data_IF_249960067147
#
_entry.id   IF_249960067147
#
_cell.length_a   1.000
_cell.length_b   1.000
_cell.length_c   1.000
_cell.angle_alpha   90.00
_cell.angle_beta   90.00
_cell.angle_gamma   90.00
#
_symmetry.space_group_name_H-M   'P 1'
#
loop_
_entity.id
_entity.type
_entity.pdbx_description
1 polymer ?
#
# COMPACT_ATOMS: atom_id res chain seq x y z
N UNK A 1 -14.84 23.99 -6.28
CA UNK A 1 -13.86 23.40 -5.02
C UNK A 1 -14.27 22.47 -4.37
N UNK A 2 -15.68 22.71 -3.82
CA UNK A 2 -16.41 21.85 -2.67
C UNK A 2 -16.57 20.28 -3.06
N UNK A 3 -16.55 20.27 -4.99
CA UNK A 3 -16.36 18.48 -5.01
C UNK A 3 -15.16 17.68 -5.80
N UNK A 4 -13.74 19.26 -5.20
CA UNK A 4 -12.51 18.72 -5.54
C UNK A 4 -11.68 18.27 -4.24
N UNK A 5 -12.58 18.83 -2.96
CA UNK A 5 -12.29 18.16 -1.81
C UNK A 5 -12.69 17.46 -1.29
N UNK A 6 -14.11 16.79 -1.52
CA UNK A 6 -14.85 15.49 -1.69
C UNK A 6 -14.06 14.17 -1.97
N UNK A 7 -13.14 14.80 -3.29
CA UNK A 7 -12.46 13.83 -4.26
C UNK A 7 -10.85 13.85 -3.31
N UNK A 8 -10.93 14.89 -2.68
CA UNK A 8 -9.41 14.19 -2.09
C UNK A 8 -9.53 13.83 -0.63
N UNK A 9 -10.59 14.04 0.02
CA UNK A 9 -11.27 12.90 1.16
C UNK A 9 -11.33 11.46 0.42
N UNK A 10 -12.02 11.41 -0.22
CA UNK A 10 -12.10 10.04 -0.63
C UNK A 10 -10.85 9.36 -1.36
N UNK A 11 -10.00 9.91 -1.65
CA UNK A 11 -8.44 9.42 -1.66
C UNK A 11 -8.18 9.00 -0.85
N UNK A 12 -7.75 10.29 0.66
CA UNK A 12 -7.27 9.92 1.90
C UNK A 12 -8.10 8.84 2.49
N UNK A 13 -9.06 8.62 2.30
CA UNK A 13 -10.12 6.96 3.14
C UNK A 13 -9.72 5.72 2.10
N UNK A 14 -9.31 5.99 1.26
CA UNK A 14 -8.78 5.02 0.53
C UNK A 14 -7.49 4.39 0.91
N UNK A 15 -6.33 5.10 1.12
CA UNK A 15 -5.27 5.11 1.47
C UNK A 15 -5.53 4.84 3.04
N UNK A 16 -6.28 4.88 3.84
CA UNK A 16 -6.54 4.65 5.08
C UNK A 16 -7.17 3.33 5.53
N UNK A 17 -7.73 2.94 4.40
CA UNK A 17 -8.20 1.22 4.21
C UNK A 17 -7.28 0.91 3.95
N UNK A 18 -6.78 0.62 2.79
CA UNK A 18 -5.51 0.28 2.13
C UNK A 18 -4.14 0.00 3.16
N UNK A 19 -4.21 1.00 4.12
CA UNK A 19 -3.48 0.56 5.38
C UNK A 19 -3.79 -0.42 6.76
N UNK A 20 -5.17 -0.34 6.49
CA UNK A 20 -5.53 -1.16 7.63
C UNK A 20 -5.59 -2.77 7.23
N UNK A 21 -6.20 -2.53 5.62
CA UNK A 21 -6.08 -4.22 4.86
C UNK A 21 -4.46 -4.77 5.26
N UNK A 22 -3.69 -3.81 4.86
CA UNK A 22 -2.22 -4.33 4.88
C UNK A 22 -2.00 -5.09 6.29
N UNK A 23 -2.10 -3.98 7.36
CA UNK A 23 -1.79 -4.59 8.29
C UNK A 23 -2.95 -5.31 9.50
N UNK A 24 -4.20 -5.89 8.98
CA UNK A 24 -5.41 -6.72 9.84
C UNK A 24 -5.57 -7.84 8.85
N UNK A 25 -5.62 -7.88 7.53
CA UNK A 25 -5.84 -9.19 6.43
C UNK A 25 -4.11 -9.98 6.76
N UNK A 26 -4.81 -10.97 7.13
CA UNK A 26 -3.16 -11.75 7.38
C UNK A 26 -2.53 -12.30 5.99
N UNK A 27 -3.51 -12.71 4.96
CA UNK A 27 -2.65 -13.06 3.75
C UNK A 27 -1.81 -11.50 3.24
N UNK A 28 -2.50 -10.44 3.38
CA UNK A 28 -2.31 -9.78 2.66
C UNK A 28 -0.99 -8.74 3.46
N UNK A 29 -0.99 -9.20 4.94
CA UNK A 29 0.10 -9.15 6.21
C UNK A 29 1.40 -9.98 5.90
N UNK A 30 0.90 -10.90 5.96
CA UNK A 30 2.23 -12.45 5.21
C UNK A 30 2.75 -11.99 4.11
N UNK A 31 2.09 -11.61 2.68
CA UNK A 31 2.59 -11.24 1.62
C UNK A 31 3.64 -9.99 1.63
N UNK A 32 3.46 -8.65 2.56
CA UNK A 32 4.05 -7.63 2.80
C UNK A 32 5.16 -8.01 3.66
N UNK A 33 5.34 -8.60 4.47
CA UNK A 33 6.44 -9.31 5.23
C UNK A 33 7.19 -9.97 4.50
N UNK A 34 6.89 -11.15 3.42
CA UNK A 34 7.79 -11.85 2.74
C UNK A 34 8.08 -11.12 1.56
N UNK A 35 7.65 -10.19 0.95
CA UNK A 35 8.21 -9.74 0.12
C UNK A 35 9.10 -7.92 0.61
N UNK A 36 8.93 -8.03 1.36
CA UNK A 36 9.58 -6.86 2.72
C UNK A 36 11.01 -7.73 2.95
N UNK A 37 11.39 -8.63 3.06
CA UNK A 37 12.36 -9.45 3.46
C UNK A 37 13.21 -10.06 2.02
N UNK A 38 12.20 -10.34 0.73
CA UNK A 38 12.64 -10.55 -0.61
C UNK A 38 13.54 -9.57 -0.88
N UNK A 39 12.89 -8.02 -0.64
CA UNK A 39 13.71 -6.76 -1.12
C UNK A 39 14.95 -6.24 -0.78
N UNK A 40 14.36 -6.43 1.04
CA UNK A 40 15.44 -6.27 1.80
C UNK A 40 17.07 -6.62 1.33
N UNK A 41 16.65 -8.44 1.27
CA UNK A 41 18.41 -9.38 0.76
C UNK A 41 18.61 -8.49 -0.60
N UNK A 42 17.67 -8.95 -1.88
CA UNK A 42 18.06 -8.22 -2.72
C UNK A 42 18.82 -6.47 -2.49
N UNK A 43 18.57 -5.64 -1.78
CA UNK A 43 19.09 -4.02 -2.12
C UNK A 43 19.80 -4.26 -1.09
N UNK A 44 20.46 -5.37 0.12
CA UNK A 44 21.59 -5.73 1.00
C UNK A 44 22.58 -6.60 0.33
N UNK A 45 22.22 -7.61 -0.93
CA UNK A 45 23.07 -8.09 -1.68
C UNK A 45 24.43 -7.33 -3.28
N UNK A 46 23.31 -6.08 -3.33
CA UNK A 46 23.18 -5.18 -4.45
C UNK A 46 24.46 -3.83 -3.25
N UNK A 47 24.22 -4.01 -2.07
CA UNK A 47 25.22 -3.13 -1.40
C UNK A 47 24.60 -1.86 -1.30
N UNK A 48 23.24 -1.63 -1.96
CA UNK A 48 22.67 -0.29 -1.61
C UNK A 48 21.97 -0.08 -0.42
N UNK A 49 21.86 -1.08 0.37
CA UNK A 49 21.53 -1.14 2.26
C UNK A 49 22.89 -1.42 2.50
N UNK A 50 23.51 -0.41 3.60
CA UNK A 50 24.68 -0.44 4.26
C UNK A 50 25.00 -0.27 5.89
N UNK A 51 23.41 -0.33 6.22
CA UNK A 51 23.64 -0.25 7.68
C UNK A 51 22.64 -1.41 8.48
N UNK A 52 22.46 -1.46 9.92
CA UNK A 52 22.16 -1.81 10.76
C UNK A 52 20.98 -1.68 10.92
N UNK A 53 19.94 -2.28 10.22
CA UNK A 53 18.35 -1.60 10.61
C UNK A 53 17.62 -2.83 11.09
N UNK A 54 16.65 -1.87 12.01
CA UNK A 54 15.59 -2.98 12.79
C UNK A 54 14.76 -3.36 11.73
N UNK A 55 14.24 -4.60 12.07
CA UNK A 55 13.30 -5.01 11.13
C UNK A 55 11.80 -4.26 11.10
N UNK A 56 11.38 -3.54 9.90
CA UNK A 56 10.57 -2.79 9.77
C UNK A 56 10.36 -1.08 9.86
N UNK A 57 11.55 -1.10 10.35
CA UNK A 57 12.12 -0.07 10.08
C UNK A 57 13.09 0.73 8.54
N UNK A 58 13.61 -0.38 8.08
CA UNK A 58 14.24 -0.68 6.98
C UNK A 58 13.74 0.07 5.75
N UNK A 59 14.63 0.76 4.98
CA UNK A 59 13.92 0.82 3.37
C UNK A 59 12.97 0.42 2.84
N UNK A 60 13.48 -1.07 2.70
CA UNK A 60 12.58 -1.92 2.28
C UNK A 60 11.40 -2.52 2.65
N UNK A 61 10.98 -1.91 4.01
CA UNK A 61 9.45 -2.29 4.49
C UNK A 61 9.14 -0.97 4.52
N UNK A 62 9.64 -0.12 4.41
CA UNK A 62 8.58 1.15 3.96
C UNK A 62 8.47 1.33 2.48
N UNK A 63 9.10 0.91 1.48
CA UNK A 63 9.06 1.16 0.15
C UNK A 63 7.96 0.12 -0.23
N UNK A 64 7.69 -1.32 0.40
CA UNK A 64 7.21 -2.09 0.15
C UNK A 64 5.51 -1.67 0.66
N UNK A 65 5.83 -1.63 1.68
CA UNK A 65 4.46 -0.59 2.11
C UNK A 65 4.00 0.43 1.92
N UNK A 66 4.42 0.87 1.54
CA UNK A 66 3.96 2.55 0.18
C UNK A 66 3.52 1.62 -0.98
N UNK A 67 4.25 1.02 -1.99
CA UNK A 67 3.87 0.21 -3.03
C UNK A 67 2.68 -0.43 -2.58
N UNK A 68 2.28 -1.10 -1.50
CA UNK A 68 1.33 -1.91 -1.38
C UNK A 68 0.04 -0.82 -0.94
N UNK A 69 -0.33 -0.25 0.04
CA UNK A 69 -0.92 0.67 0.15
C UNK A 69 -1.81 1.91 -0.95
N UNK A 70 -0.31 2.18 -2.15
CA UNK A 70 -1.12 2.92 -3.48
C UNK A 70 -1.66 1.70 -3.96
N UNK A 71 -1.24 -0.02 -4.66
CA UNK A 71 -2.00 -0.51 -4.97
C UNK A 71 -3.30 -1.05 -4.80
N UNK A 72 -3.37 -0.84 -2.95
CA UNK A 72 -4.87 -1.78 -2.76
C UNK A 72 -5.77 -0.25 -2.89
N UNK A 73 -4.84 0.64 -2.43
CA UNK A 73 -6.05 1.87 -2.62
C UNK A 73 -6.25 2.60 -4.20
N UNK A 74 -5.74 2.35 -5.01
CA UNK A 74 -6.35 1.75 -6.23
C UNK A 74 -6.76 1.12 -6.82
N UNK A 75 -7.00 -0.03 -6.35
CA UNK A 75 -8.02 -1.02 -6.58
C UNK A 75 -8.81 -0.94 -5.90
N UNK A 76 -9.39 -0.24 -4.83
CA UNK A 76 -10.92 -0.31 -4.18
C UNK A 76 -10.81 1.19 -5.00
N UNK A 77 -10.44 2.28 -5.38
CA UNK A 77 -10.86 2.78 -6.14
C UNK A 77 -11.35 2.61 -7.35
N UNK A 78 -10.94 1.58 -8.52
CA UNK A 78 -11.22 1.11 -9.42
C UNK A 78 -12.85 0.32 -8.81
N UNK A 79 -12.88 -0.45 -8.05
CA UNK A 79 -13.86 -1.17 -7.75
C UNK A 79 -15.03 -0.25 -7.50
N UNK A 80 -15.01 0.95 -6.74
CA UNK A 80 -15.64 1.93 -6.45
C UNK A 80 -16.90 2.24 -7.65
N UNK A 81 -15.51 3.29 -8.48
CA UNK A 81 -15.88 3.47 -9.90
C UNK A 81 -16.29 2.50 -11.07
N UNK A 82 -16.41 1.31 -11.19
CA UNK A 82 -16.91 0.16 -11.33
C UNK A 82 -18.10 0.21 -10.90
N UNK A 83 -18.05 0.20 -9.54
CA UNK A 83 -20.06 -0.20 -9.07
C UNK A 83 -20.81 0.95 -9.28
N UNK A 84 -20.00 1.83 -9.21
CA UNK A 84 -20.96 3.54 -9.21
C UNK A 84 -21.38 3.37 -11.47
N UNK A 85 -20.73 3.11 -12.65
CA UNK A 85 -20.98 3.17 -13.35
C UNK A 85 -21.71 1.74 -13.89
N UNK A 86 -21.89 1.08 -13.13
CA UNK A 86 -23.06 -0.03 -12.97
C UNK A 86 -24.21 0.25 -12.52
N UNK A 87 -24.42 1.28 -11.69
CA UNK A 87 -25.57 1.59 -10.61
C UNK A 87 -26.41 2.36 -11.20
N UNK A 88 -25.47 3.22 -12.28
CA UNK A 88 -26.12 4.47 -13.38
C UNK A 88 -26.46 3.91 -14.64
N UNK A 89 -26.70 2.63 -15.16
CA UNK A 89 -27.12 1.79 -16.09
C UNK A 89 -28.92 1.17 -15.32
#
# INVERSE_FOLDING_TARGET
MRTAIFKILAGILYVIIAFVIVAKVKPVNDFYLWSSDNLFELLWRKKILTGNYEWGNDPASTIMLIVLVVVIAWLLALIVNTIRARRVR
#
